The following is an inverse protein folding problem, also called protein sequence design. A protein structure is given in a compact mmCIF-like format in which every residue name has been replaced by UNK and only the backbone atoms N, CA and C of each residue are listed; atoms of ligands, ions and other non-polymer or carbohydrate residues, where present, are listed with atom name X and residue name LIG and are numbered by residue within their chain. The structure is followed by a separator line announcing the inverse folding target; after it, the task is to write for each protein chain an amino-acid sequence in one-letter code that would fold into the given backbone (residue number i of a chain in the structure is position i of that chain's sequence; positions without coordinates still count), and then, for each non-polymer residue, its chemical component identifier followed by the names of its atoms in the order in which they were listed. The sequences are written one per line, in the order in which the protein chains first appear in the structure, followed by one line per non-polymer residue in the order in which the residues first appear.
data_IF_783205591600
#
_entry.id   IF_783205591600
#
_cell.length_a   1.000
_cell.length_b   1.000
_cell.length_c   1.000
_cell.angle_alpha   90.00
_cell.angle_beta   90.00
_cell.angle_gamma   90.00
#
_symmetry.space_group_name_H-M   'P 1'
#
loop_
_entity.id
_entity.type
_entity.pdbx_description
1 polymer ?
#
# COMPACT_ATOMS: atom_id res chain seq x y z
N UNK A 1 1.81 -4.57 -27.37
CA UNK A 1 1.53 -4.08 -29.18
C UNK A 1 0.84 -2.86 -28.31
N UNK A 2 0.95 -1.86 -28.75
CA UNK A 2 -0.12 -0.14 -28.17
C UNK A 2 -1.16 -0.16 -28.94
N UNK A 3 -2.17 -0.67 -28.30
CA UNK A 3 -3.38 -0.42 -28.81
C UNK A 3 -3.96 0.84 -29.45
N UNK A 4 -4.32 1.39 -30.72
CA UNK A 4 -4.97 2.33 -31.43
C UNK A 4 -6.34 2.06 -30.88
N UNK A 5 -6.62 3.37 -30.31
CA UNK A 5 -8.33 4.39 -30.14
C UNK A 5 -8.56 4.26 -31.25
N UNK A 6 -9.86 4.27 -31.79
CA UNK A 6 -10.18 4.35 -33.22
C UNK A 6 -11.78 5.19 -32.62
N UNK A 7 -11.92 6.08 -32.93
CA UNK A 7 -12.86 6.72 -32.40
C UNK A 7 -14.16 6.95 -33.53
N UNK A 8 -14.88 6.83 -33.95
CA UNK A 8 -15.86 6.31 -34.36
C UNK A 8 -17.23 7.25 -35.06
N UNK A 9 -17.12 8.28 -34.35
CA UNK A 9 -18.33 9.28 -35.18
C UNK A 9 -17.56 10.80 -33.77
N UNK A 10 -17.87 11.83 -34.89
CA UNK A 10 -17.08 12.97 -34.00
C UNK A 10 -18.09 13.95 -34.15
N UNK A 11 -19.06 14.66 -33.36
CA UNK A 11 -20.45 15.43 -33.86
C UNK A 11 -19.73 17.07 -33.59
N UNK A 12 -19.75 17.44 -34.08
CA UNK A 12 -18.88 18.70 -34.24
C UNK A 12 -18.98 19.66 -32.80
N UNK A 13 -19.02 19.50 -31.67
CA UNK A 13 -18.95 20.50 -30.64
C UNK A 13 -18.34 20.05 -29.46
N UNK A 14 -17.22 19.15 -29.74
CA UNK A 14 -16.36 18.65 -28.29
C UNK A 14 -15.33 19.74 -28.50
N UNK A 15 -14.82 20.27 -27.55
CA UNK A 15 -13.57 21.05 -27.39
C UNK A 15 -12.91 19.72 -27.12
N UNK A 16 -11.97 19.82 -27.50
CA UNK A 16 -10.81 18.71 -27.35
C UNK A 16 -9.91 19.34 -26.50
N UNK A 17 -10.57 18.44 -25.08
CA UNK A 17 -9.08 18.55 -24.01
C UNK A 17 -8.04 17.85 -24.46
N UNK A 18 -6.68 18.99 -25.22
CA UNK A 18 -5.38 18.26 -25.58
C UNK A 18 -4.78 17.95 -24.08
N UNK A 19 -4.62 16.80 -24.48
CA UNK A 19 -3.92 15.62 -23.57
C UNK A 19 -4.15 15.01 -22.22
N UNK A 20 -5.51 13.66 -22.73
CA UNK A 20 -5.11 13.43 -21.17
C UNK A 20 -4.20 12.94 -20.46
N UNK A 21 -3.98 13.53 -19.86
CA UNK A 21 -2.63 13.83 -18.72
C UNK A 21 -2.45 12.47 -17.85
N UNK A 22 -1.29 11.56 -18.73
CA UNK A 22 -1.03 10.33 -17.85
C UNK A 22 -0.68 10.43 -16.97
N UNK A 23 -1.05 10.25 -15.33
CA UNK A 23 -0.39 10.40 -14.66
C UNK A 23 0.25 9.07 -13.98
N UNK A 24 1.55 9.23 -14.26
CA UNK A 24 2.50 8.06 -13.80
C UNK A 24 3.41 8.41 -12.78
N UNK A 25 3.93 7.75 -12.26
CA UNK A 25 5.43 7.52 -11.16
C UNK A 25 4.40 8.01 -9.68
N UNK A 26 4.55 7.29 -9.10
CA UNK A 26 4.82 7.54 -7.34
C UNK A 26 3.26 6.47 -6.67
N UNK A 27 2.79 6.76 -5.74
CA UNK A 27 1.04 6.63 -5.17
C UNK A 27 0.18 6.55 -6.00
N UNK A 28 -0.72 6.17 -6.24
CA UNK A 28 -1.77 7.06 -7.05
C UNK A 28 -3.26 5.82 -7.15
N UNK A 29 -4.09 6.81 -6.72
CA UNK A 29 -5.26 5.96 -6.30
C UNK A 29 -5.94 5.72 -7.59
N UNK A 30 -6.89 4.51 -7.87
CA UNK A 30 -7.34 3.86 -8.69
C UNK A 30 -8.76 5.35 -9.37
N UNK A 31 -9.12 5.92 -7.90
CA UNK A 31 -10.36 6.85 -8.14
C UNK A 31 -9.68 8.13 -7.23
N UNK A 32 -10.00 9.33 -7.26
CA UNK A 32 -10.65 10.34 -6.41
C UNK A 32 -10.27 10.20 -4.74
N UNK A 33 -11.65 9.06 -4.51
CA UNK A 33 -12.11 8.40 -3.41
C UNK A 33 -10.92 7.91 -2.60
N UNK A 34 -10.20 6.74 -3.73
CA UNK A 34 -9.33 6.16 -3.25
C UNK A 34 -7.89 6.78 -2.72
N UNK A 35 -7.55 7.66 -3.70
CA UNK A 35 -6.63 8.63 -3.21
C UNK A 35 -6.39 9.69 -1.97
N UNK A 36 -7.98 10.01 -1.67
CA UNK A 36 -8.01 10.51 -0.32
C UNK A 36 -7.38 9.21 0.94
N UNK A 37 -8.12 8.20 0.43
CA UNK A 37 -8.48 6.80 1.16
C UNK A 37 -6.99 6.48 1.34
N UNK A 38 -5.66 6.33 0.42
CA UNK A 38 -4.70 6.38 0.67
C UNK A 38 -3.86 7.42 1.57
N UNK A 39 -3.83 8.59 1.59
CA UNK A 39 -3.71 9.84 2.37
C UNK A 39 -3.77 9.66 3.81
N UNK A 40 -5.19 9.32 4.02
CA UNK A 40 -5.50 9.46 5.24
C UNK A 40 -5.00 7.92 5.65
N UNK A 41 -4.78 6.91 5.52
CA UNK A 41 -4.45 5.84 5.58
C UNK A 41 -2.55 5.63 5.80
N UNK A 42 -2.06 6.65 4.99
CA UNK A 42 -0.90 7.29 5.05
C UNK A 42 -0.01 7.61 6.53
N UNK A 43 -1.17 8.85 6.64
CA UNK A 43 -1.15 9.52 8.09
C UNK A 43 -1.64 8.91 9.07
N UNK A 44 -2.51 8.08 9.03
CA UNK A 44 -2.82 7.12 10.08
C UNK A 44 -1.94 6.30 10.46
N UNK A 45 -0.86 5.41 9.95
CA UNK A 45 0.32 5.41 10.12
C UNK A 45 1.20 5.97 11.13
N UNK A 46 1.36 7.29 10.77
CA UNK A 46 1.82 7.99 11.65
C UNK A 46 1.11 8.66 12.97
N UNK A 47 -0.08 8.26 13.56
CA UNK A 47 -0.94 8.65 14.54
C UNK A 47 -0.49 9.95 15.17
N UNK A 48 0.67 9.67 15.88
CA UNK A 48 1.23 10.72 16.98
C UNK A 48 1.85 11.80 16.93
N UNK A 49 2.64 11.93 14.84
CA UNK A 49 3.56 12.42 14.40
C UNK A 49 3.08 13.30 13.70
N UNK A 50 2.76 14.41 14.36
CA UNK A 50 1.74 15.60 13.33
C UNK A 50 2.78 16.14 12.12
N UNK A 51 4.16 16.16 12.23
CA UNK A 51 5.26 16.54 11.67
C UNK A 51 5.28 15.79 10.60
N UNK A 52 5.26 14.36 10.46
CA UNK A 52 5.42 13.57 9.73
C UNK A 52 4.15 13.81 9.07
N UNK A 53 3.27 13.62 9.45
CA UNK A 53 1.65 13.28 8.64
C UNK A 53 1.83 14.76 7.57
N UNK A 54 1.86 15.61 7.95
CA UNK A 54 2.11 17.44 6.90
C UNK A 54 2.93 17.33 5.53
N UNK A 55 3.95 16.25 5.45
CA UNK A 55 4.44 15.94 4.31
C UNK A 55 4.24 15.22 3.91
N UNK A 56 2.95 14.64 4.18
CA UNK A 56 2.40 13.59 2.93
C UNK A 56 1.30 14.55 2.43
N UNK A 57 1.00 14.77 1.06
CA UNK A 57 0.19 15.49 0.14
C UNK A 57 -0.62 15.24 -0.90
N UNK A 58 -1.81 14.68 -1.41
CA UNK A 58 -1.99 15.28 -2.41
C UNK A 58 -1.97 16.39 -3.93
N UNK A 59 -1.53 15.92 -4.70
CA UNK A 59 -2.01 16.61 -6.04
C UNK A 59 -2.94 17.21 -6.15
N UNK A 60 -3.46 18.36 -6.42
CA UNK A 60 -4.58 19.00 -6.95
C UNK A 60 -5.71 18.20 -7.85
N UNK A 61 -4.94 17.38 -8.16
CA UNK A 61 -5.95 16.56 -9.23
C UNK A 61 -6.89 15.16 -7.86
N UNK A 62 -5.94 15.29 -7.05
CA UNK A 62 -6.67 14.43 -5.65
C UNK A 62 -6.63 13.03 -6.27
N UNK A 63 -5.54 12.43 -6.64
CA UNK A 63 -5.77 11.16 -7.27
C UNK A 63 -4.17 11.09 -6.75
N UNK A 64 -2.89 11.37 -7.05
CA UNK A 64 -1.41 11.03 -6.83
C UNK A 64 -0.98 11.44 -5.72
N UNK A 65 -0.31 10.76 -4.89
CA UNK A 65 0.18 11.58 -3.34
C UNK A 65 1.91 12.68 -4.10
N UNK A 66 1.37 14.06 -3.75
CA UNK A 66 2.72 14.90 -4.02
C UNK A 66 3.93 14.59 -3.52
N UNK A 67 4.79 14.34 -4.56
CA UNK A 67 6.49 14.44 -4.62
C UNK A 67 6.98 15.16 -3.50
N UNK A 68 7.59 14.78 -2.72
CA UNK A 68 8.06 14.91 -1.31
C UNK A 68 9.80 15.54 -1.56
N UNK A 69 10.18 16.75 -1.35
CA UNK A 69 11.88 17.09 -1.07
C UNK A 69 12.43 16.29 -0.60
N UNK A 70 13.50 15.74 -1.07
CA UNK A 70 14.83 15.34 0.12
C UNK A 70 14.82 16.12 1.35
N UNK A 71 15.20 17.37 1.07
CA UNK A 71 15.37 18.56 1.89
C UNK A 71 14.43 18.42 3.54
N UNK A 72 12.79 18.67 2.98
CA UNK A 72 11.72 18.54 3.11
C UNK A 72 11.80 17.50 4.32
N UNK A 73 11.71 16.01 3.65
CA UNK A 73 11.79 14.68 3.87
C UNK A 73 12.85 14.91 5.25
N UNK A 74 14.04 15.04 4.75
CA UNK A 74 15.25 14.55 6.05
C UNK A 74 15.19 15.84 7.03
N UNK A 75 15.17 16.81 6.71
CA UNK A 75 14.36 17.75 8.11
C UNK A 75 13.47 17.04 8.76
N UNK A 76 12.53 16.46 8.50
CA UNK A 76 11.16 16.11 9.23
C UNK A 76 11.35 14.78 10.07
N UNK A 77 12.06 14.11 9.36
CA UNK A 77 12.55 12.41 10.01
C UNK A 77 13.47 12.77 10.91
N UNK A 78 14.12 13.64 10.77
CA UNK A 78 15.29 13.96 11.95
C UNK A 78 14.84 14.12 13.17
N UNK A 79 15.21 13.09 14.42
CA UNK A 79 14.69 13.07 15.83
C UNK A 79 13.77 11.94 15.60
N UNK A 80 13.45 11.50 14.98
CA UNK A 80 12.95 10.30 15.12
C UNK A 80 13.19 9.13 15.00
N UNK A 81 12.68 8.15 15.81
CA UNK A 81 13.31 6.52 16.32
C UNK A 81 13.14 6.06 14.82
N UNK A 82 14.49 4.76 14.50
CA UNK A 82 14.35 4.42 13.21
C UNK A 82 13.25 3.76 13.50
N UNK A 83 12.29 3.35 13.61
CA UNK A 83 11.01 2.24 13.17
C UNK A 83 10.14 3.35 12.34
N UNK A 84 10.00 4.87 12.65
CA UNK A 84 9.41 5.57 12.59
C UNK A 84 10.04 6.00 11.31
N UNK A 85 11.41 6.56 11.06
CA UNK A 85 12.02 7.12 10.21
C UNK A 85 12.27 6.32 9.02
N UNK A 86 11.92 4.92 9.31
CA UNK A 86 12.22 3.70 8.23
C UNK A 86 10.91 3.61 7.56
N UNK A 87 9.39 3.60 8.31
CA UNK A 87 8.37 3.75 7.62
C UNK A 87 7.89 4.49 6.38
N UNK A 88 8.52 6.43 7.15
CA UNK A 88 8.36 7.36 6.57
C UNK A 88 9.49 7.44 5.83
N UNK A 89 10.25 6.87 5.14
CA UNK A 89 11.18 6.95 4.26
C UNK A 89 10.67 5.10 3.32
N UNK A 90 10.30 4.48 3.61
CA UNK A 90 9.52 3.48 2.87
C UNK A 90 8.13 4.22 1.82
N UNK A 91 7.64 5.12 2.45
CA UNK A 91 6.78 5.87 1.96
C UNK A 91 7.58 6.75 0.72
N UNK A 92 8.02 7.48 1.22
CA UNK A 92 8.97 8.59 0.55
C UNK A 92 9.44 8.00 -0.74
N UNK A 93 10.35 6.67 -0.62
CA UNK A 93 10.33 6.24 -1.96
C UNK A 93 9.58 5.51 -3.36
N UNK A 94 8.68 5.33 -2.63
CA UNK A 94 7.30 4.63 -3.00
C UNK A 94 6.50 6.06 -4.09
N UNK A 95 6.34 6.74 -2.78
CA UNK A 95 5.89 8.18 -3.38
C UNK A 95 7.00 8.86 -4.58
N UNK A 96 8.21 9.34 -4.94
CA UNK A 96 8.98 9.63 -5.35
C UNK A 96 9.77 8.45 -6.14
N UNK A 97 8.87 6.89 -6.45
CA UNK A 97 9.16 6.13 -7.65
C UNK A 97 8.92 7.05 -9.22
N UNK A 98 9.63 6.64 -9.78
CA UNK A 98 9.29 7.02 -11.10
C UNK A 98 8.19 5.62 -11.74
N UNK A 99 8.16 4.25 -11.00
CA UNK A 99 7.23 3.82 -11.31
C UNK A 99 5.96 3.85 -10.91
N UNK A 100 4.63 3.44 -11.49
CA UNK A 100 3.40 3.68 -10.88
C UNK A 100 2.87 2.40 -9.56
N UNK A 101 2.59 3.12 -8.50
CA UNK A 101 1.59 2.48 -7.48
C UNK A 101 0.20 2.46 -7.49
N UNK A 102 -1.00 1.58 -8.51
CA UNK A 102 -1.85 2.30 -8.04
C UNK A 102 -2.13 1.41 -6.80
N UNK A 103 -3.60 2.03 -6.05
CA UNK A 103 -4.33 1.69 -4.79
C UNK A 103 -5.78 1.65 -4.85
N UNK A 104 -6.36 0.65 -4.77
CA UNK A 104 -7.69 1.16 -4.48
C UNK A 104 -8.32 0.23 -3.42
N UNK A 105 -7.85 1.63 -2.94
CA UNK A 105 -8.54 1.18 -1.19
C UNK A 105 -10.63 1.64 -1.35
N UNK A 106 -10.90 -0.03 -1.09
CA UNK A 106 -12.29 -0.36 -1.32
C UNK A 106 -13.16 -0.38 -0.10
N UNK A 107 -14.51 -0.34 0.64
CA UNK A 107 -15.09 -1.22 1.18
C UNK A 107 -15.93 -2.65 0.93
N UNK A 108 -16.10 -3.55 1.86
CA UNK A 108 -16.73 -4.78 1.68
C UNK A 108 -18.16 -4.39 0.92
N UNK A 109 -18.80 -3.40 0.79
CA UNK A 109 -20.04 -3.07 -0.10
C UNK A 109 -19.91 -2.55 -1.54
N UNK A 110 -18.71 -1.91 -1.17
CA UNK A 110 -18.32 -1.38 -2.54
C UNK A 110 -17.54 -1.91 -3.46
N UNK A 111 -17.65 -1.84 -5.03
CA UNK A 111 -17.29 -2.49 -6.06
C UNK A 111 -16.02 -2.16 -6.41
N UNK A 112 -15.04 -3.17 -6.90
CA UNK A 112 -13.97 -2.46 -6.94
C UNK A 112 -13.72 -1.85 -8.21
N UNK A 113 -12.38 -0.91 -8.06
CA UNK A 113 -12.21 -0.38 -9.77
C UNK A 113 -12.14 -1.27 -11.05
N UNK A 114 -12.38 -0.48 -11.90
CA UNK A 114 -12.36 -1.65 -13.69
C UNK A 114 -10.57 -1.86 -13.20
N UNK A 115 -9.66 -1.04 -12.89
CA UNK A 115 -8.47 -1.31 -13.00
C UNK A 115 -7.90 -2.11 -12.15
N UNK A 116 -8.79 -2.49 -11.26
CA UNK A 116 -8.33 -3.76 -9.59
C UNK A 116 -8.76 -5.12 -10.75
N UNK A 117 -10.41 -4.65 -10.87
CA UNK A 117 -11.13 -6.11 -11.91
C UNK A 117 -9.86 -6.77 -13.07
N UNK A 118 -9.06 -5.83 -13.83
CA UNK A 118 -8.79 -6.00 -14.76
C UNK A 118 -7.15 -6.42 -14.37
N UNK A 119 -6.30 -5.94 -13.37
CA UNK A 119 -5.50 -6.54 -12.90
C UNK A 119 -5.38 -7.96 -11.89
N UNK A 120 -6.63 -8.29 -11.74
CA UNK A 120 -6.54 -9.29 -10.55
C UNK A 120 -7.48 -10.22 -11.49
N UNK A 121 -7.89 -10.32 -12.86
CA UNK A 121 -8.37 -10.75 -13.68
C UNK A 121 -10.16 -11.42 -13.22
N UNK A 122 -10.36 -10.02 -12.26
CA UNK A 122 -11.80 -11.01 -11.33
C UNK A 122 -12.88 -10.70 -12.51
N UNK A 123 -13.93 -11.30 -12.24
CA UNK A 123 -15.26 -10.66 -12.87
C UNK A 123 -15.49 -9.40 -13.03
N UNK A 124 -16.33 -8.73 -13.53
CA UNK A 124 -16.89 -7.47 -13.49
C UNK A 124 -17.85 -7.58 -12.34
N UNK A 125 -17.87 -6.07 -11.59
CA UNK A 125 -19.05 -6.22 -10.87
C UNK A 125 -18.46 -6.73 -9.19
N UNK A 126 -17.42 -6.98 -9.14
CA UNK A 126 -16.76 -8.06 -7.99
C UNK A 126 -16.90 -6.71 -6.99
N UNK A 127 -17.36 -7.09 -5.58
CA UNK A 127 -17.41 -6.41 -4.49
C UNK A 127 -16.34 -6.22 -3.80
N UNK A 128 -16.12 -5.64 -2.95
CA UNK A 128 -14.53 -5.47 -1.60
C UNK A 128 -15.21 -6.53 -1.04
N UNK A 129 -15.82 -7.30 -0.45
CA UNK A 129 -16.37 -8.37 0.27
C UNK A 129 -15.76 -9.63 -0.25
N UNK A 130 -15.91 -10.12 -1.80
CA UNK A 130 -15.57 -10.92 -2.43
C UNK A 130 -13.79 -10.95 -2.39
N UNK A 131 -13.44 -9.58 -2.36
CA UNK A 131 -11.95 -9.30 -2.57
C UNK A 131 -10.98 -9.80 -1.43
N UNK A 132 -12.03 -9.76 -0.05
CA UNK A 132 -11.53 -10.02 1.34
C UNK A 132 -11.83 -11.19 1.65
N UNK A 133 -12.81 -11.97 1.46
CA UNK A 133 -12.76 -13.55 1.39
C UNK A 133 -11.92 -13.69 1.03
N UNK A 134 -11.42 -13.26 -0.40
CA UNK A 134 -10.28 -14.38 -1.55
C UNK A 134 -8.56 -13.75 -1.15
N UNK A 135 -8.51 -12.88 -0.74
CA UNK A 135 -7.04 -12.03 -0.31
C UNK A 135 -6.98 -11.60 1.25
N UNK A 136 -7.81 -11.90 2.22
CA UNK A 136 -7.86 -11.62 3.55
C UNK A 136 -7.19 -9.99 3.85
N UNK A 137 -7.82 -9.74 3.28
CA UNK A 137 -7.61 -7.90 3.19
C UNK A 137 -7.21 -6.93 2.28
N UNK A 138 -6.67 -7.96 1.71
CA UNK A 138 -5.53 -7.07 0.95
C UNK A 138 -4.60 -7.64 -0.66
N UNK A 139 -4.29 -7.09 -1.48
CA UNK A 139 -3.39 -7.94 -2.53
C UNK A 139 -2.72 -7.12 -3.20
N UNK A 140 -1.59 -7.52 -3.76
CA UNK A 140 -0.85 -6.33 -4.45
C UNK A 140 -0.33 -7.48 -5.79
N UNK A 141 -0.52 -6.88 -6.42
CA UNK A 141 -0.13 -7.29 -7.94
C UNK A 141 0.94 -6.57 -9.33
N UNK A 142 1.32 -7.52 -10.02
CA UNK A 142 2.32 -6.65 -11.57
C UNK A 142 1.09 -5.92 -12.16
N UNK A 143 0.99 -4.22 -12.37
CA UNK A 143 0.26 -3.74 -13.28
C UNK A 143 0.99 -2.84 -13.96
N UNK A 144 0.39 -2.88 -15.62
CA UNK A 144 1.27 -1.75 -16.34
C UNK A 144 2.66 -1.31 -15.92
N UNK A 145 3.52 -2.46 -16.00
CA UNK A 145 4.89 -2.05 -15.81
C UNK A 145 5.34 -1.34 -13.80
N UNK A 146 4.45 -1.53 -13.47
CA UNK A 146 4.06 -0.83 -11.73
C UNK A 146 3.83 -2.22 -11.01
N UNK A 147 3.14 -1.71 -10.29
CA UNK A 147 1.91 -2.32 -9.49
C UNK A 147 0.33 -1.82 -9.42
N UNK A 148 -0.09 -2.54 -8.78
CA UNK A 148 -1.86 -2.26 -8.47
C UNK A 148 -2.00 -3.08 -7.12
N UNK A 149 -2.42 -2.48 -6.01
CA UNK A 149 -2.92 -2.74 -4.65
C UNK A 149 -4.00 -2.58 -4.35
N UNK A 150 -5.03 -3.70 -3.84
CA UNK A 150 -6.06 -3.61 -3.42
C UNK A 150 -6.10 -3.92 -1.82
N UNK A 151 -6.91 -2.72 -1.29
CA UNK A 151 -6.90 -2.69 0.29
C UNK A 151 -8.45 -2.67 0.61
N UNK A 152 -8.99 -3.91 1.21
CA UNK A 152 -10.14 -3.53 1.80
C UNK A 152 -10.26 -2.88 3.37
N UNK A 153 -10.89 -1.50 3.42
CA UNK A 153 -10.77 -1.33 4.51
C UNK A 153 -11.58 -1.45 6.18
N UNK A 154 -12.81 -2.15 5.99
CA UNK A 154 -13.45 -2.61 6.77
C UNK A 154 -13.13 -4.11 6.77
N UNK A 155 -12.38 -4.46 6.17
CA UNK A 155 -12.12 -6.18 6.28
C UNK A 155 -12.79 -6.36 7.54
N UNK A 156 -12.81 -8.20 7.42
CA UNK A 156 -13.20 -8.88 8.39
C UNK A 156 -12.37 -10.43 8.71
N UNK A 157 -11.48 -10.18 7.54
CA UNK A 157 -10.48 -11.74 7.44
C UNK A 157 -9.50 -11.75 8.96
N UNK A 158 -9.59 -13.00 9.10
CA UNK A 158 -9.22 -12.82 10.49
C UNK A 158 -7.76 -13.54 10.45
N UNK A 159 -6.91 -13.03 10.53
CA UNK A 159 -5.39 -13.62 10.63
C UNK A 159 -4.82 -13.65 11.34
N UNK A 160 -4.66 -15.01 11.92
CA UNK A 160 -3.79 -16.11 12.86
C UNK A 160 -2.67 -16.01 12.64
N UNK A 161 -2.08 -14.77 12.19
CA UNK A 161 -0.62 -15.01 12.05
C UNK A 161 0.05 -14.19 13.64
N UNK A 162 -0.56 -13.52 14.09
CA UNK A 162 0.06 -12.89 15.23
C UNK A 162 0.35 -13.52 16.48
N UNK A 163 1.27 -13.56 16.71
CA UNK A 163 2.00 -13.86 18.07
C UNK A 163 2.21 -12.78 18.92
N UNK A 164 1.63 -13.13 20.06
CA UNK A 164 2.26 -12.70 21.73
C UNK A 164 3.87 -12.44 21.78
N UNK A 165 4.55 -11.91 22.00
CA UNK A 165 5.85 -11.54 22.20
C UNK A 165 6.40 -12.10 23.36
N UNK A 166 5.89 -12.05 24.56
CA UNK A 166 6.29 -12.79 26.16
C UNK A 166 6.19 -14.03 25.88
N UNK A 167 5.03 -15.02 25.39
CA UNK A 167 4.87 -16.22 25.81
C UNK A 167 4.89 -17.19 24.60
N UNK A 168 4.65 -16.59 22.95
CA UNK A 168 4.58 -17.24 21.60
C UNK A 168 3.21 -17.72 21.35
N UNK A 169 2.67 -17.51 22.06
CA UNK A 169 1.04 -17.52 21.76
C UNK A 169 0.57 -16.83 20.55
N UNK A 170 0.16 -17.75 19.73
CA UNK A 170 -0.98 -17.11 18.01
C UNK A 170 -2.27 -16.48 19.00
N UNK A 171 -2.52 -15.20 18.65
CA UNK A 171 -3.77 -14.85 18.50
C UNK A 171 -4.49 -14.03 17.09
N UNK A 172 -5.46 -14.44 16.65
CA UNK A 172 -6.36 -14.00 15.74
C UNK A 172 -6.81 -12.64 15.66
N UNK A 173 -6.19 -11.58 15.04
CA UNK A 173 -6.28 -10.39 14.65
C UNK A 173 -6.39 -9.59 13.55
N UNK A 174 -7.82 -8.93 13.62
CA UNK A 174 -8.11 -7.81 12.06
C UNK A 174 -7.18 -6.56 12.04
N UNK A 175 -6.19 -7.05 10.96
CA UNK A 175 -5.23 -5.68 10.34
C UNK A 175 -6.21 -4.59 9.75
N UNK A 176 -5.13 -3.43 10.67
CA UNK A 176 -6.14 -1.94 10.17
C UNK A 176 -5.89 -1.34 8.60
N UNK A 177 -6.43 -0.90 7.95
CA UNK A 177 -6.50 -0.55 6.39
C UNK A 177 -4.82 0.22 6.65
N UNK A 178 -4.23 1.36 7.44
CA UNK A 178 -2.83 1.33 7.21
C UNK A 178 -1.82 0.63 7.55
N UNK A 179 -2.22 -0.89 8.64
CA UNK A 179 -0.90 -1.74 8.13
C UNK A 179 -1.42 -2.54 6.39
N UNK A 180 -2.58 -2.91 6.67
CA UNK A 180 -2.61 -3.12 4.98
C UNK A 180 -2.05 -2.84 3.80
N UNK A 181 -1.73 -1.25 4.01
CA UNK A 181 -1.40 -0.74 3.18
C UNK A 181 0.11 -0.74 3.05
N UNK A 182 0.49 -0.84 4.35
CA UNK A 182 2.13 -1.21 4.39
C UNK A 182 2.25 -2.12 4.07
N UNK A 183 1.70 -3.21 4.09
CA UNK A 183 1.83 -4.49 3.66
C UNK A 183 2.20 -4.97 2.82
N UNK A 184 0.98 -4.44 2.04
CA UNK A 184 0.81 -4.76 -0.05
C UNK A 184 1.48 -3.74 -0.73
N UNK A 185 1.40 -2.25 -0.11
CA UNK A 185 2.14 -1.15 -1.08
C UNK A 185 3.33 -1.05 -1.02
N UNK A 186 3.90 -1.28 0.35
CA UNK A 186 5.66 -0.92 0.76
C UNK A 186 5.87 -2.88 0.71
N UNK A 187 5.36 -3.58 1.60
CA UNK A 187 6.31 -4.82 1.01
C UNK A 187 6.45 -6.01 0.02
N UNK A 188 5.11 -5.57 -0.73
CA UNK A 188 4.61 -6.07 -2.02
C UNK A 188 4.98 -5.59 -2.64
N UNK A 189 4.65 -4.57 -2.74
CA UNK A 189 4.46 -3.93 -4.21
C UNK A 189 5.76 -3.11 -4.39
N UNK A 190 6.36 -1.99 -3.79
CA UNK A 190 7.94 -1.64 -3.66
C UNK A 190 8.69 -2.73 -3.85
N UNK A 191 8.64 -3.33 -3.29
CA UNK A 191 9.95 -4.69 -3.34
C UNK A 191 9.64 -5.30 -4.63
N UNK A 192 8.54 -5.57 -5.15
CA UNK A 192 8.45 -6.39 -6.58
C UNK A 192 8.98 -5.08 -7.75
N UNK A 193 8.90 -3.92 -7.31
CA UNK A 193 9.51 -2.65 -8.28
C UNK A 193 11.07 -3.15 -8.46
N UNK A 194 11.67 -2.75 -7.11
CA UNK A 194 13.24 -3.36 -6.97
C UNK A 194 13.73 -4.52 -7.10
N UNK A 195 12.72 -5.70 -7.38
CA UNK A 195 13.19 -6.87 -7.41
C UNK A 195 13.78 -7.00 -6.20
N UNK A 196 13.69 -7.02 -4.72
CA UNK A 196 13.96 -7.61 -3.67
C UNK A 196 13.51 -8.99 -3.46
N UNK A 197 13.99 -10.07 -3.55
CA UNK A 197 13.82 -11.87 -3.42
C UNK A 197 12.97 -11.69 -2.79
N UNK A 198 12.56 -10.99 -1.42
CA UNK A 198 12.06 -11.41 0.08
C UNK A 198 10.32 -10.52 -0.67
N UNK A 199 10.13 -9.95 -1.76
CA UNK A 199 8.82 -9.13 -1.66
C UNK A 199 7.65 -9.95 -1.19
N UNK A 200 7.62 -11.54 -1.73
CA UNK A 200 6.67 -12.42 -1.88
C UNK A 200 6.18 -12.61 -0.34
N UNK A 201 6.55 -12.23 0.83
CA UNK A 201 6.47 -13.16 1.81
C UNK A 201 7.22 -12.20 3.29
N UNK A 202 8.48 -11.95 3.33
CA UNK A 202 8.90 -11.37 4.17
C UNK A 202 9.10 -10.20 4.02
N UNK A 203 9.22 -9.66 3.49
CA UNK A 203 9.28 -7.64 3.23
C UNK A 203 7.60 -7.09 3.75
N UNK A 204 6.79 -8.13 2.88
CA UNK A 204 5.21 -7.84 3.53
C UNK A 204 5.12 -7.68 5.12
N UNK A 205 5.26 -8.93 5.80
CA UNK A 205 5.50 -9.28 7.00
C UNK A 205 5.93 -8.79 8.11
N UNK A 206 7.03 -8.18 7.34
CA UNK A 206 8.27 -7.25 8.00
C UNK A 206 7.83 -5.45 8.05
N UNK A 207 7.14 -5.25 7.25
CA UNK A 207 6.26 -3.60 6.94
C UNK A 207 4.92 -3.83 7.78
N UNK A 208 4.43 -5.12 7.74
CA UNK A 208 3.32 -4.73 9.28
C UNK A 208 4.21 -4.92 10.57
N UNK A 209 4.57 -5.86 10.54
CA UNK A 209 5.68 -5.66 12.00
C UNK A 209 5.98 -4.12 12.32
N UNK A 210 6.27 -3.27 11.03
CA UNK A 210 7.19 -2.21 11.02
C UNK A 210 6.27 -0.75 11.37
N UNK A 211 5.10 -1.14 11.23
CA UNK A 211 3.80 -0.45 11.09
C UNK A 211 3.33 -0.15 12.65
N UNK A 212 3.22 -1.57 13.09
CA UNK A 212 3.09 -1.86 14.37
C UNK A 212 4.25 -1.07 15.42
N UNK A 213 5.46 -1.12 15.71
CA UNK A 213 6.42 -1.02 16.08
C UNK A 213 6.54 0.81 15.63
N UNK A 214 6.23 1.27 14.47
CA UNK A 214 6.58 2.57 14.77
C UNK A 214 5.18 3.29 15.57
N UNK A 215 3.72 3.06 15.73
CA UNK A 215 2.92 2.85 16.78
C UNK A 215 3.26 2.29 18.17
N UNK A 216 4.28 2.35 18.70
CA UNK A 216 4.88 1.76 19.46
C UNK A 216 3.96 0.57 20.34
N UNK A 217 3.82 -0.40 19.62
CA UNK A 217 3.34 -1.89 19.45
C UNK A 217 4.55 -2.67 19.53
N UNK A 218 5.19 -2.85 20.51
CA UNK A 218 6.11 -4.23 20.76
C UNK A 218 6.03 -5.63 21.44
N UNK A 219 4.81 -5.37 21.89
CA UNK A 219 4.28 -7.04 22.36
C UNK A 219 3.86 -7.83 21.85
N UNK A 220 3.32 -7.80 20.45
CA UNK A 220 3.05 -8.50 19.22
C UNK A 220 4.18 -8.45 18.08
N UNK A 221 3.79 -9.35 16.86
CA UNK A 221 4.25 -9.38 15.80
C UNK A 221 3.41 -10.45 14.69
N UNK A 222 3.38 -10.31 13.67
CA UNK A 222 3.40 -10.93 12.53
C UNK A 222 3.92 -11.86 12.28
N UNK A 223 4.12 -13.44 12.31
CA UNK A 223 4.89 -14.30 12.23
C UNK A 223 5.15 -14.68 10.51
N UNK A 224 3.37 -14.70 10.23
CA UNK A 224 3.49 -15.05 8.42
C UNK A 224 3.10 -16.06 8.63
N UNK A 225 2.46 -17.36 9.05
CA UNK A 225 2.34 -18.39 9.07
C UNK A 225 0.94 -18.49 8.17
N UNK A 226 -0.25 -17.59 8.28
CA UNK A 226 -0.89 -17.16 7.39
C UNK A 226 -0.98 -16.22 6.16
N UNK A 227 0.41 -15.93 6.11
CA UNK A 227 0.83 -16.06 4.81
C UNK A 227 0.98 -16.41 3.44
N UNK A 228 0.60 -15.92 2.26
CA UNK A 228 0.35 -16.98 1.24
C UNK A 228 1.54 -18.46 1.08
N UNK A 229 2.86 -18.06 1.53
CA UNK A 229 3.53 -18.97 1.27
C UNK A 229 3.92 -20.37 2.81
N UNK A 230 2.78 -19.45 3.87
CA UNK A 230 3.10 -20.61 5.10
C UNK A 230 4.48 -20.38 5.74
N UNK A 231 5.60 -19.90 4.76
CA UNK A 231 6.91 -19.73 5.96
C UNK A 231 6.60 -19.01 7.38
N UNK A 232 7.10 -20.01 8.61
CA UNK A 232 6.79 -18.83 9.55
C UNK A 232 8.44 -18.22 10.29
N UNK A 233 8.04 -17.24 10.23
CA UNK A 233 9.19 -15.93 10.80
C UNK A 233 9.40 -16.09 12.08
N UNK A 234 10.89 -16.18 12.68
CA UNK A 234 10.85 -15.86 14.01
C UNK A 234 10.98 -14.63 14.45
N UNK A 235 10.42 -14.20 15.43
CA UNK A 235 10.79 -13.20 16.16
C UNK A 235 11.55 -11.97 16.04
N UNK A 236 12.85 -12.59 15.61
CA UNK A 236 13.87 -11.63 15.33
C UNK A 236 13.62 -11.32 13.78
N UNK A 237 13.32 -12.17 12.93
CA UNK A 237 13.50 -12.00 11.46
C UNK A 237 12.09 -11.27 10.90
N UNK A 238 10.96 -11.54 11.85
CA UNK A 238 10.03 -10.53 11.33
C UNK A 238 9.63 -9.23 11.64
N UNK A 239 10.62 -8.96 12.76
CA UNK A 239 10.94 -7.82 13.01
C UNK A 239 11.98 -6.68 12.76
N UNK A 240 12.49 -7.22 11.61
CA UNK A 240 13.56 -6.93 11.00
C UNK A 240 12.51 -5.59 10.23
N UNK A 241 13.68 -4.47 9.68
CA UNK A 241 12.75 -3.35 8.65
C UNK A 241 13.76 -4.02 6.99
N UNK A 242 12.78 -4.28 6.60
CA UNK A 242 13.20 -4.69 4.84
C UNK A 242 14.68 -3.41 4.37
N UNK A 243 15.81 -4.89 3.85
CA UNK A 243 17.37 -4.21 3.91
C UNK A 243 16.83 -2.86 2.83
N UNK A 244 16.23 -2.22 2.01
CA UNK A 244 15.96 -1.43 1.26
C UNK A 244 15.38 -0.12 1.64
N UNK A 245 14.69 -0.18 3.13
CA UNK A 245 13.82 0.49 3.79
C UNK A 245 14.51 1.13 5.26
N UNK A 246 16.02 0.27 5.81
CA UNK A 246 16.66 0.82 6.21
C UNK A 246 17.43 2.57 6.36
N UNK A 247 16.61 3.01 7.58
CA UNK A 247 17.36 4.69 7.80
C UNK A 247 17.63 4.90 8.95
#
# INVERSE_FOLDING_TARGET
MPGTLTIKNVNGNTTFQSSLQVVTGGIIGVSRVSGERVLNEIQNSFYNHNDIKRIFELEDNRLKIKPISRVDFEAVINGHNTDIRSLAYAYYLAINSSTSHYVDMTLTYETLNNRSITALSLPAKTKGLQADNNYGGGVNTSYLGGTLTVVVMDSKADIGDFTYAPNGVQYPRHSTPAELLAHELLGHGYGRVIGSATFRHEDAVRMSNLYWRARNYHNFYRNGSWHGTQVLLSKASANQIPIHFQK
#
